data_IF_529992226121
#
_entry.id   IF_529992226121
#
_cell.length_a   1.000
_cell.length_b   1.000
_cell.length_c   1.000
_cell.angle_alpha   90.00
_cell.angle_beta   90.00
_cell.angle_gamma   90.00
#
_symmetry.space_group_name_H-M   'P 1'
#
loop_
_entity.id
_entity.type
_entity.pdbx_description
1 polymer ?
#
# COMPACT_ATOMS: atom_id res chain seq x y z
N UNK A 1 -46.20 -33.50 28.57
CA UNK A 1 -44.62 -34.42 27.94
C UNK A 1 -43.87 -33.59 26.63
N UNK A 2 -44.60 -33.04 25.70
CA UNK A 2 -44.25 -32.56 24.64
C UNK A 2 -43.27 -31.34 24.71
N UNK A 3 -43.39 -30.39 25.81
CA UNK A 3 -42.69 -29.38 26.78
C UNK A 3 -41.50 -29.55 27.36
N UNK A 4 -41.47 -30.96 27.70
CA UNK A 4 -40.82 -31.59 28.45
C UNK A 4 -39.21 -32.13 27.73
N UNK A 5 -39.87 -32.53 26.24
CA UNK A 5 -39.05 -33.20 25.23
C UNK A 5 -38.27 -31.99 25.03
N UNK A 6 -38.94 -30.91 24.29
CA UNK A 6 -37.96 -29.56 23.57
C UNK A 6 -37.01 -28.73 24.28
N UNK A 7 -37.18 -29.09 26.12
CA UNK A 7 -36.29 -28.50 27.04
C UNK A 7 -35.10 -29.17 26.99
N UNK A 8 -35.23 -30.59 26.88
CA UNK A 8 -33.39 -31.81 26.77
C UNK A 8 -33.08 -31.67 25.94
N UNK A 9 -33.61 -31.15 24.01
CA UNK A 9 -32.52 -31.04 23.07
C UNK A 9 -31.93 -29.52 23.25
N UNK A 10 -32.64 -28.68 23.74
CA UNK A 10 -31.72 -27.15 23.83
C UNK A 10 -30.43 -27.32 24.52
N UNK A 11 -30.85 -28.54 25.60
CA UNK A 11 -29.41 -28.41 26.80
C UNK A 11 -28.26 -29.36 26.13
N UNK A 12 -28.57 -30.24 25.08
CA UNK A 12 -27.26 -31.00 24.64
C UNK A 12 -26.22 -30.47 23.38
N UNK A 13 -26.76 -28.95 23.41
CA UNK A 13 -25.65 -28.19 22.42
C UNK A 13 -24.63 -27.59 23.32
N UNK A 14 -24.94 -27.53 24.73
CA UNK A 14 -23.10 -27.13 25.36
C UNK A 14 -22.36 -28.00 25.67
N UNK A 15 -22.08 -28.89 25.39
CA UNK A 15 -20.98 -30.13 25.55
C UNK A 15 -20.11 -30.28 23.89
N UNK A 16 -19.23 -29.37 23.36
CA UNK A 16 -18.60 -29.94 22.44
C UNK A 16 -16.96 -28.62 22.78
N UNK A 17 -16.34 -28.83 23.29
CA UNK A 17 -14.61 -28.68 23.25
C UNK A 17 -14.39 -29.25 24.41
N UNK A 18 -13.08 -30.02 24.34
CA UNK A 18 -11.86 -30.12 25.25
C UNK A 18 -10.94 -31.01 23.84
N UNK A 19 -10.21 -29.99 23.18
CA UNK A 19 -8.63 -30.51 22.52
C UNK A 19 -7.81 -30.80 23.47
N UNK A 20 -7.54 -32.39 23.77
CA UNK A 20 -5.95 -32.22 24.64
C UNK A 20 -4.65 -32.61 23.68
N UNK A 21 -3.60 -31.25 23.94
CA UNK A 21 -2.63 -31.24 23.10
C UNK A 21 -1.61 -32.23 23.43
N UNK A 22 -1.13 -33.30 22.42
CA UNK A 22 0.19 -34.11 22.79
C UNK A 22 1.39 -33.72 22.57
N UNK A 23 2.16 -33.44 23.14
CA UNK A 23 3.41 -32.71 23.17
C UNK A 23 4.14 -34.04 22.32
N UNK A 24 5.60 -34.04 21.65
CA UNK A 24 5.96 -35.36 21.50
C UNK A 24 7.66 -34.87 21.98
N UNK A 25 7.77 -35.74 22.69
CA UNK A 25 9.48 -35.87 23.27
C UNK A 25 9.92 -35.42 22.63
N UNK A 26 11.24 -34.82 22.54
CA UNK A 26 12.34 -34.86 21.14
C UNK A 26 13.22 -35.63 21.97
N UNK A 27 13.54 -36.60 21.28
CA UNK A 27 15.02 -37.50 21.48
C UNK A 27 15.78 -37.20 20.33
N UNK A 28 17.17 -36.89 20.63
CA UNK A 28 18.96 -37.00 20.41
C UNK A 28 19.22 -36.68 19.08
N UNK A 29 20.42 -35.24 19.06
CA UNK A 29 21.31 -35.04 18.57
C UNK A 29 21.55 -36.14 17.36
N UNK A 30 22.45 -35.91 16.17
CA UNK A 30 24.20 -35.75 15.72
C UNK A 30 23.83 -34.84 14.58
N UNK A 31 24.95 -34.31 14.58
CA UNK A 31 25.71 -33.85 13.75
C UNK A 31 25.36 -33.04 11.79
N UNK A 32 25.24 -31.62 11.94
CA UNK A 32 25.37 -31.23 11.04
C UNK A 32 26.34 -29.85 10.96
N UNK A 33 27.11 -29.66 9.49
CA UNK A 33 28.01 -28.60 9.56
C UNK A 33 27.07 -27.45 10.01
N UNK A 34 27.71 -26.24 10.47
CA UNK A 34 27.09 -25.03 11.19
C UNK A 34 26.79 -24.26 9.90
N UNK A 35 25.33 -24.40 9.73
CA UNK A 35 24.42 -23.57 8.70
C UNK A 35 24.61 -22.18 8.74
N UNK A 36 25.21 -21.09 8.15
CA UNK A 36 24.82 -19.98 9.10
C UNK A 36 23.48 -20.02 8.45
N UNK A 37 22.63 -19.83 9.81
CA UNK A 37 21.54 -19.57 10.00
C UNK A 37 20.76 -17.98 10.16
N UNK A 38 20.78 -17.95 8.54
CA UNK A 38 20.19 -16.43 8.42
C UNK A 38 19.07 -16.43 9.22
N UNK A 39 18.44 -15.46 10.18
CA UNK A 39 17.66 -15.19 10.99
C UNK A 39 16.71 -14.59 10.04
N UNK A 40 15.45 -15.75 9.67
CA UNK A 40 14.51 -15.07 8.76
C UNK A 40 13.55 -13.87 9.46
N UNK A 41 13.62 -12.83 8.71
CA UNK A 41 12.71 -11.68 9.39
C UNK A 41 11.40 -12.41 8.84
N UNK A 42 11.05 -13.29 9.06
CA UNK A 42 9.60 -13.78 8.39
C UNK A 42 8.55 -13.06 9.59
N UNK A 43 7.83 -11.64 9.21
CA UNK A 43 6.95 -11.55 10.37
C UNK A 43 5.49 -12.55 10.38
N UNK A 44 5.34 -13.20 11.20
CA UNK A 44 4.56 -13.97 11.80
C UNK A 44 2.59 -13.60 12.12
N UNK A 45 2.48 -13.58 10.73
CA UNK A 45 0.78 -13.43 10.69
C UNK A 45 0.24 -13.96 11.73
N UNK A 46 0.03 -14.44 12.46
CA UNK A 46 -0.46 -14.83 14.05
C UNK A 46 -0.47 -13.43 14.80
N UNK A 47 0.93 -13.03 15.01
CA UNK A 47 0.98 -11.78 15.68
C UNK A 47 -0.14 -10.53 15.18
N UNK A 48 -0.12 -10.48 13.86
CA UNK A 48 -0.94 -9.37 13.25
C UNK A 48 -2.22 -10.15 13.73
N UNK A 49 -2.96 -11.33 13.76
CA UNK A 49 -4.37 -11.61 13.88
C UNK A 49 -4.67 -11.10 15.10
N UNK A 50 -3.89 -11.13 16.13
CA UNK A 50 -4.51 -10.64 17.49
C UNK A 50 -4.77 -8.87 17.72
N UNK A 51 -4.78 -8.52 16.89
CA UNK A 51 -5.01 -6.73 16.87
C UNK A 51 -6.15 -6.94 16.13
N UNK A 52 -7.26 -5.57 16.11
CA UNK A 52 -8.52 -5.16 15.48
C UNK A 52 -7.54 -3.95 14.62
N UNK A 53 -8.28 -3.86 13.35
CA UNK A 53 -7.75 -2.94 12.27
C UNK A 53 -7.58 -1.59 13.45
N UNK A 54 -8.59 -1.19 13.97
CA UNK A 54 -8.90 -0.15 14.90
C UNK A 54 -7.42 -0.20 15.88
N UNK A 55 -7.09 -1.05 16.50
CA UNK A 55 -6.20 -1.07 17.70
C UNK A 55 -4.86 -0.95 17.06
N UNK A 56 -4.10 -1.69 16.27
CA UNK A 56 -3.37 -1.50 14.91
C UNK A 56 -2.99 -0.09 14.56
N UNK A 57 -4.47 0.49 14.35
CA UNK A 57 -4.23 2.06 13.74
C UNK A 57 -3.84 2.99 14.97
N UNK A 58 -4.48 2.84 15.97
CA UNK A 58 -4.24 3.64 17.25
C UNK A 58 -2.63 3.52 17.43
N UNK A 59 -2.17 1.99 17.64
CA UNK A 59 -0.78 1.42 17.56
C UNK A 59 0.41 2.45 17.23
N UNK A 60 0.04 2.31 15.08
CA UNK A 60 1.06 3.12 14.55
C UNK A 60 1.45 4.49 14.71
N UNK A 61 -0.30 4.64 14.99
CA UNK A 61 -0.04 6.54 15.10
C UNK A 61 0.56 6.50 16.18
N UNK A 62 0.39 6.34 17.45
CA UNK A 62 1.14 6.28 19.02
C UNK A 62 2.79 6.39 18.52
N UNK A 63 3.07 5.02 17.82
CA UNK A 63 4.55 4.90 17.63
C UNK A 63 5.43 6.09 16.88
N UNK A 64 4.44 5.99 15.52
CA UNK A 64 4.79 7.30 14.69
C UNK A 64 4.93 8.79 15.54
N UNK A 65 3.80 9.14 16.00
CA UNK A 65 3.73 10.45 16.52
C UNK A 65 4.58 10.03 17.94
N UNK A 66 5.54 9.37 18.47
CA UNK A 66 6.48 9.48 19.54
C UNK A 66 8.05 9.72 19.19
N UNK A 67 7.73 9.64 17.90
CA UNK A 67 9.48 10.01 17.23
C UNK A 67 9.80 11.65 17.40
N UNK A 68 10.64 11.86 17.07
CA UNK A 68 11.76 13.26 17.49
C UNK A 68 11.00 13.76 15.86
N UNK A 69 10.90 15.09 16.16
CA UNK A 69 10.27 15.93 14.44
C UNK A 69 9.21 15.30 13.91
N UNK A 70 8.57 14.56 14.98
CA UNK A 70 6.84 13.79 14.30
C UNK A 70 5.40 15.35 15.48
N UNK A 71 4.93 16.33 14.92
CA UNK A 71 4.02 16.29 15.65
C UNK A 71 2.88 16.09 16.12
N UNK A 72 2.59 14.92 15.62
CA UNK A 72 1.57 14.46 15.34
C UNK A 72 1.60 13.09 14.02
N UNK A 73 0.42 12.11 14.50
CA UNK A 73 0.45 10.98 13.28
C UNK A 73 -0.75 10.54 13.59
N UNK A 74 -1.27 10.05 12.21
CA UNK A 74 -2.50 9.15 12.27
C UNK A 74 -2.61 8.38 11.42
N UNK A 75 -3.05 6.94 11.52
CA UNK A 75 -2.99 6.18 10.74
C UNK A 75 -4.55 5.33 10.59
N UNK A 76 -4.39 4.66 9.00
CA UNK A 76 -5.73 3.76 8.84
C UNK A 76 -5.27 2.77 8.50
N UNK A 77 -5.33 1.79 8.92
CA UNK A 77 -5.51 -0.36 8.66
C UNK A 77 -6.90 -0.42 7.92
N UNK A 78 -6.64 -1.87 6.90
CA UNK A 78 -7.40 -2.07 6.45
C UNK A 78 -6.67 -3.48 5.91
N UNK A 79 -6.91 -4.54 7.31
CA UNK A 79 -6.24 -5.97 6.60
C UNK A 79 -5.02 -5.53 6.75
N UNK A 80 -4.39 -6.20 5.89
CA UNK A 80 -2.48 -6.07 5.82
C UNK A 80 -2.19 -4.47 4.91
N UNK A 81 -2.61 -3.65 4.81
CA UNK A 81 -2.69 -2.55 4.62
C UNK A 81 -2.65 -1.72 5.34
N UNK A 82 -1.36 -1.07 5.78
CA UNK A 82 -1.58 0.34 6.71
C UNK A 82 -0.88 1.64 6.01
N UNK A 83 -1.45 2.85 6.50
CA UNK A 83 -1.55 3.96 5.83
C UNK A 83 -1.19 4.62 6.93
N UNK A 84 0.18 5.61 7.05
CA UNK A 84 0.69 6.27 8.16
C UNK A 84 0.91 7.55 7.57
N UNK A 85 0.36 8.62 8.21
CA UNK A 85 0.11 10.04 7.90
C UNK A 85 1.35 10.88 8.98
N UNK A 86 2.42 11.05 8.73
CA UNK A 86 3.06 11.70 9.61
C UNK A 86 2.69 13.52 9.72
N UNK A 87 2.73 14.51 10.35
CA UNK A 87 3.01 15.71 10.41
C UNK A 87 4.17 16.08 10.94
N UNK A 88 4.57 17.20 10.42
CA UNK A 88 5.88 17.41 10.28
C UNK A 88 5.91 19.48 10.13
N UNK A 89 7.14 19.32 11.12
CA UNK A 89 7.51 20.86 10.68
C UNK A 89 7.33 21.47 9.03
N UNK A 90 6.43 22.67 9.13
CA UNK A 90 6.27 23.12 7.75
C UNK A 90 7.53 23.77 6.81
N UNK A 91 8.56 24.43 8.26
CA UNK A 91 9.62 25.55 7.79
C UNK A 91 10.91 23.82 7.59
N UNK A 92 10.71 22.84 7.86
CA UNK A 92 11.62 22.12 7.29
C UNK A 92 11.97 21.68 5.82
N UNK A 93 13.56 21.62 5.50
CA UNK A 93 13.78 21.59 4.29
C UNK A 93 13.36 19.97 4.11
N UNK A 94 13.13 19.38 2.66
CA UNK A 94 12.69 18.22 1.85
C UNK A 94 13.54 17.03 2.75
N UNK A 95 15.04 17.23 2.92
CA UNK A 95 16.03 16.28 3.40
C UNK A 95 15.69 15.60 4.39
N UNK A 96 15.18 17.18 5.78
CA UNK A 96 14.97 16.70 6.43
C UNK A 96 13.69 16.53 7.21
N UNK A 97 12.73 16.33 6.29
CA UNK A 97 11.34 15.80 6.21
C UNK A 97 11.42 13.57 5.52
N UNK A 98 12.66 13.86 4.66
CA UNK A 98 12.75 12.76 3.99
C UNK A 98 13.52 11.62 5.26
N UNK A 99 14.16 12.78 6.16
CA UNK A 99 15.28 11.87 7.27
C UNK A 99 13.88 11.04 8.32
N UNK A 100 13.09 12.32 8.54
CA UNK A 100 12.01 11.79 9.46
C UNK A 100 11.41 10.57 9.14
N UNK A 101 10.77 10.83 7.48
CA UNK A 101 9.91 9.88 6.74
C UNK A 101 10.39 8.68 7.16
N UNK A 102 12.07 8.87 6.93
CA UNK A 102 12.88 7.44 6.89
C UNK A 102 12.77 6.47 8.23
N UNK A 103 12.87 7.47 9.41
CA UNK A 103 13.34 7.24 10.48
C UNK A 103 11.60 6.18 10.96
N UNK A 104 10.65 6.96 10.62
CA UNK A 104 9.45 6.58 11.25
C UNK A 104 9.10 5.18 10.34
N UNK A 105 9.40 5.28 9.05
CA UNK A 105 9.49 3.90 8.14
C UNK A 105 10.32 2.61 9.37
N UNK A 106 11.26 2.68 9.29
CA UNK A 106 12.02 1.60 9.90
C UNK A 106 11.64 1.42 11.45
N UNK A 107 11.17 2.36 11.89
CA UNK A 107 10.63 2.26 13.44
C UNK A 107 9.28 0.81 13.22
N UNK A 108 8.73 1.18 12.07
CA UNK A 108 7.66 0.03 12.05
C UNK A 108 7.56 -1.08 11.09
N UNK A 109 9.15 -1.10 10.21
CA UNK A 109 9.17 -1.65 8.99
C UNK A 109 9.40 -3.41 9.64
N UNK A 110 9.96 -3.42 10.88
CA UNK A 110 9.79 -4.72 11.87
C UNK A 110 9.03 -4.78 12.87
N UNK A 111 8.01 -3.89 12.81
CA UNK A 111 6.93 -4.08 13.62
C UNK A 111 5.84 -5.24 12.96
N UNK A 112 5.64 -6.13 13.54
CA UNK A 112 4.40 -6.73 12.87
C UNK A 112 3.37 -6.15 12.94
N UNK A 113 2.45 -5.50 13.58
CA UNK A 113 1.55 -4.53 13.23
C UNK A 113 1.44 -3.28 12.29
N UNK A 114 2.78 -3.31 11.78
CA UNK A 114 3.06 -2.53 11.24
C UNK A 114 3.58 -2.65 9.24
N UNK A 115 4.11 -3.93 9.75
CA UNK A 115 4.76 -4.50 8.61
C UNK A 115 3.59 -4.20 6.83
N UNK A 116 4.66 -3.58 6.06
CA UNK A 116 4.16 -3.27 4.75
C UNK A 116 3.26 -1.77 4.99
N UNK A 117 2.85 -1.03 5.88
CA UNK A 117 2.76 0.35 6.39
C UNK A 117 3.64 1.48 5.36
N UNK A 118 2.43 1.93 4.87
CA UNK A 118 3.28 3.18 4.00
C UNK A 118 3.14 4.78 4.81
N UNK A 119 4.52 4.91 5.12
CA UNK A 119 4.13 6.57 5.65
C UNK A 119 4.59 7.45 4.79
N UNK A 120 3.83 8.12 5.38
CA UNK A 120 3.34 9.90 4.00
C UNK A 120 3.62 10.96 4.97
N UNK A 121 4.35 12.03 4.32
CA UNK A 121 4.63 13.04 5.05
C UNK A 121 4.56 14.49 4.48
N UNK A 122 3.03 14.27 3.93
CA UNK A 122 2.60 15.31 3.03
C UNK A 122 1.00 15.82 3.73
N UNK A 123 1.18 17.00 4.26
CA UNK A 123 0.13 17.66 5.47
C UNK A 123 -1.63 17.17 4.07
N UNK A 124 -1.70 17.60 3.06
CA UNK A 124 -2.79 16.93 2.10
C UNK A 124 -3.19 15.38 2.66
N UNK A 125 -2.69 14.80 2.61
CA UNK A 125 -2.90 13.17 2.33
C UNK A 125 -3.33 12.84 3.70
N UNK A 126 -2.08 13.24 4.59
CA UNK A 126 -2.86 13.26 6.17
C UNK A 126 -3.96 14.02 6.95
N UNK A 127 -4.11 14.60 6.44
CA UNK A 127 -5.84 15.36 6.87
C UNK A 127 -6.14 14.74 6.02
N UNK A 128 -6.20 13.85 4.69
CA UNK A 128 -7.20 13.42 3.93
C UNK A 128 -7.42 11.37 4.48
N UNK A 129 -6.58 11.07 5.59
CA UNK A 129 -5.84 10.09 6.09
C UNK A 129 -6.89 10.19 7.35
N UNK A 130 -6.86 11.01 8.56
CA UNK A 130 -7.35 11.79 9.31
C UNK A 130 -8.97 11.52 9.30
N UNK A 131 -9.44 12.43 7.87
CA UNK A 131 -10.71 12.42 7.72
C UNK A 131 -11.13 10.33 7.40
N UNK A 132 -10.52 9.86 6.98
CA UNK A 132 -10.68 8.87 6.58
C UNK A 132 -10.83 8.04 7.80
N UNK A 133 -10.12 8.05 8.93
CA UNK A 133 -9.99 7.66 10.28
C UNK A 133 -11.51 8.15 10.74
N UNK A 134 -11.51 9.42 11.05
CA UNK A 134 -13.16 9.74 11.40
C UNK A 134 -14.61 9.37 10.89
N UNK A 135 -14.39 8.92 9.65
CA UNK A 135 -15.53 8.67 8.54
C UNK A 135 -15.59 6.96 9.20
N UNK A 136 -14.45 6.09 9.67
CA UNK A 136 -14.57 4.66 10.24
C UNK A 136 -15.08 4.86 12.04
N UNK A 137 -14.64 5.60 12.60
CA UNK A 137 -15.18 5.92 13.94
C UNK A 137 -17.23 6.68 14.10
N UNK A 138 -16.83 7.22 13.25
CA UNK A 138 -18.10 7.80 13.04
C UNK A 138 -19.30 6.60 12.82
N UNK A 139 -18.66 5.87 11.76
CA UNK A 139 -19.89 4.16 11.51
C UNK A 139 -20.12 4.27 9.71
N UNK A 140 -19.08 5.52 8.99
CA UNK A 140 -19.96 5.78 7.68
C UNK A 140 -19.87 4.51 7.00
N UNK A 141 -20.84 4.46 6.05
CA UNK A 141 -20.78 3.45 5.07
C UNK A 141 -19.29 3.12 4.25
N UNK A 142 -18.79 1.80 4.05
CA UNK A 142 -17.61 1.10 3.55
C UNK A 142 -17.86 1.49 2.48
N UNK A 143 -18.29 1.50 1.59
CA UNK A 143 -18.32 2.37 0.02
C UNK A 143 -17.37 3.43 0.39
N UNK A 144 -17.87 4.48 1.11
CA UNK A 144 -17.50 5.85 1.00
C UNK A 144 -16.10 5.85 1.58
N UNK A 145 -16.15 5.29 2.62
CA UNK A 145 -13.92 4.70 3.43
C UNK A 145 -13.29 4.62 2.13
N UNK A 146 -13.66 3.06 1.22
CA UNK A 146 -13.20 2.52 0.28
C UNK A 146 -12.86 3.65 -0.92
N UNK A 147 -13.95 4.51 -1.37
CA UNK A 147 -13.39 5.91 -2.23
C UNK A 147 -12.73 6.79 -1.71
N UNK A 148 -12.59 7.51 -0.74
CA UNK A 148 -11.78 8.00 -0.23
C UNK A 148 -10.16 7.26 -0.08
N UNK A 149 -9.81 6.44 1.16
CA UNK A 149 -8.93 5.26 0.44
C UNK A 149 -8.11 5.22 -1.01
N UNK A 150 -9.25 4.90 -1.74
CA UNK A 150 -8.37 4.56 -2.96
C UNK A 150 -8.15 5.45 -3.78
N UNK A 151 -8.74 6.83 -3.61
CA UNK A 151 -8.36 8.18 -3.95
C UNK A 151 -6.80 8.60 -3.42
N UNK A 152 -6.72 8.31 -1.89
CA UNK A 152 -5.81 8.70 -1.40
C UNK A 152 -4.20 7.84 -2.25
N UNK A 153 -4.64 6.80 -2.50
CA UNK A 153 -3.42 5.23 -2.59
C UNK A 153 -3.52 5.23 -4.42
N UNK A 154 -4.30 6.28 -4.99
CA UNK A 154 -3.98 6.39 -6.90
C UNK A 154 -3.30 7.72 -6.88
N UNK A 155 -2.80 8.44 -5.82
CA UNK A 155 -1.99 9.97 -5.97
C UNK A 155 -0.56 9.07 -5.34
N UNK A 156 -0.63 7.98 -4.72
CA UNK A 156 0.93 7.51 -4.38
C UNK A 156 1.46 6.62 -5.46
N UNK A 157 0.78 5.60 -6.14
CA UNK A 157 1.11 5.09 -7.15
C UNK A 157 1.14 5.76 -8.57
N UNK A 158 2.44 5.69 -9.44
CA UNK A 158 2.40 6.49 -10.39
C UNK A 158 1.67 5.81 -11.48
N UNK A 159 1.01 6.97 -12.48
CA UNK A 159 0.40 6.35 -13.77
C UNK A 159 1.78 5.72 -14.32
N UNK A 160 1.73 4.85 -15.10
CA UNK A 160 2.62 4.14 -16.33
C UNK A 160 2.18 4.30 -17.68
N UNK A 161 2.31 5.15 -18.70
CA UNK A 161 1.54 5.33 -19.58
C UNK A 161 2.04 3.87 -20.54
N UNK A 162 0.60 3.44 -20.90
CA UNK A 162 0.51 2.03 -21.53
C UNK A 162 1.75 2.11 -22.64
N UNK A 163 3.08 1.14 -22.60
CA UNK A 163 3.58 1.34 -23.82
C UNK A 163 2.77 0.64 -25.19
N UNK A 164 1.92 0.83 -25.82
CA UNK A 164 1.40 -0.12 -26.98
C UNK A 164 2.59 -0.43 -27.48
N UNK A 165 3.06 -1.87 -27.71
CA UNK A 165 3.52 -2.60 -28.57
C UNK A 165 3.13 -2.76 -29.81
N UNK A 166 1.90 -2.27 -30.11
CA UNK A 166 1.36 -2.21 -31.26
C UNK A 166 0.74 -0.99 -32.00
N UNK A 167 1.54 0.14 -31.78
CA UNK A 167 1.30 1.05 -32.89
C UNK A 167 2.18 0.43 -34.51
N UNK A 168 1.55 0.20 -34.94
CA UNK A 168 1.92 0.51 -36.38
C UNK A 168 2.30 1.52 -36.61
N UNK A 169 3.38 1.86 -36.93
CA UNK A 169 3.51 3.74 -37.32
C UNK A 169 2.51 4.52 -38.24
N UNK A 170 1.89 3.35 -39.55
CA UNK A 170 0.67 3.65 -40.32
C UNK A 170 -0.45 4.01 -39.25
N UNK A 171 -0.61 4.00 -38.32
CA UNK A 171 -1.97 4.05 -37.54
C UNK A 171 -1.78 5.31 -36.69
N UNK A 172 -0.83 6.34 -36.83
CA UNK A 172 -0.35 7.46 -35.97
C UNK A 172 -1.77 8.18 -36.31
N UNK A 173 -2.94 8.42 -34.94
CA UNK A 173 -3.90 9.28 -35.32
C UNK A 173 -3.80 10.53 -36.19
N UNK A 174 -4.53 9.81 -37.85
CA UNK A 174 -4.55 10.99 -38.71
C UNK A 174 -6.04 12.28 -38.46
N UNK A 175 -6.22 12.28 -37.47
CA UNK A 175 -7.29 12.93 -36.82
C UNK A 175 -6.63 14.36 -37.02
N UNK A 176 -5.14 14.54 -36.02
CA UNK A 176 -5.01 16.02 -35.86
C UNK A 176 -4.45 16.75 -37.68
N UNK A 177 -3.75 15.55 -38.32
CA UNK A 177 -3.46 15.75 -39.73
C UNK A 177 -5.00 15.96 -40.75
N UNK A 178 -5.58 15.49 -40.17
CA UNK A 178 -7.20 16.00 -41.08
C UNK A 178 -7.84 17.11 -40.56
N UNK A 179 -7.73 17.90 -39.25
CA UNK A 179 -8.11 19.04 -39.17
C UNK A 179 -7.19 20.30 -39.63
N UNK A 180 -6.22 20.19 -39.96
CA UNK A 180 -5.07 21.49 -40.07
C UNK A 180 -5.33 22.25 -41.48
N UNK A 181 -4.98 22.83 -41.89
CA UNK A 181 -5.07 24.01 -42.82
C UNK A 181 -4.03 22.92 -44.13
N UNK A 182 -4.17 23.22 -45.02
CA UNK A 182 -3.54 22.65 -46.32
C UNK A 182 -2.22 23.08 -45.91
N UNK A 183 -1.54 24.40 -46.10
CA UNK A 183 -0.35 25.32 -45.65
C UNK A 183 0.36 24.48 -45.31
N UNK A 184 0.21 24.22 -43.43
CA UNK A 184 0.73 23.96 -42.65
C UNK A 184 0.68 22.46 -42.87
N UNK A 185 -0.17 21.73 -43.79
CA UNK A 185 0.26 20.21 -44.25
C UNK A 185 1.42 20.05 -44.68
N UNK A 186 1.76 21.06 -46.03
CA UNK A 186 2.32 20.84 -46.72
C UNK A 186 4.03 20.95 -46.16
N UNK A 187 4.04 22.46 -45.46
CA UNK A 187 5.56 22.64 -44.84
C UNK A 187 5.59 21.37 -43.61
N UNK A 188 4.47 20.86 -42.52
CA UNK A 188 5.08 19.55 -42.12
C UNK A 188 5.90 18.60 -43.03
N UNK A 189 5.07 18.13 -43.81
CA UNK A 189 5.24 16.84 -44.45
C UNK A 189 6.87 17.01 -45.19
N UNK A 190 7.28 18.27 -45.90
CA UNK A 190 8.26 18.87 -46.06
C UNK A 190 9.30 18.35 -44.92
N UNK A 191 8.79 19.30 -43.98
CA UNK A 191 10.06 18.73 -42.88
C UNK A 191 10.19 17.24 -42.17
N UNK A 192 9.22 16.48 -42.54
CA UNK A 192 9.02 14.79 -42.40
C UNK A 192 10.28 14.42 -42.88
N UNK A 193 10.33 15.08 -44.48
CA UNK A 193 11.01 14.71 -45.38
C UNK A 193 12.20 14.97 -45.26
N UNK A 194 12.46 16.35 -44.95
CA UNK A 194 13.91 16.52 -44.79
C UNK A 194 14.54 15.89 -43.81
N UNK A 195 14.04 15.82 -42.53
CA UNK A 195 14.61 14.64 -41.28
C UNK A 195 15.05 13.73 -41.80
N UNK A 196 14.17 13.18 -42.86
CA UNK A 196 14.41 11.51 -42.80
C UNK A 196 15.25 11.24 -43.79
N UNK A 197 15.28 11.94 -44.65
CA UNK A 197 16.77 12.04 -45.67
C UNK A 197 17.91 12.44 -45.01
N UNK A 198 18.02 13.31 -43.70
CA UNK A 198 19.11 13.77 -43.15
C UNK A 198 19.87 12.36 -42.26
N UNK A 199 18.62 12.02 -41.66
CA UNK A 199 18.75 10.77 -40.77
C UNK A 199 19.17 9.52 -41.85
N UNK A 200 18.60 9.83 -42.83
CA UNK A 200 19.82 7.99 -44.24
C UNK A 200 20.97 8.73 -44.53
N UNK A 201 20.95 9.87 -45.16
CA UNK A 201 22.60 10.09 -44.97
C UNK A 201 23.52 9.70 -44.12
N UNK A 202 22.90 10.56 -42.87
CA UNK A 202 24.12 10.36 -41.80
C UNK A 202 24.22 8.68 -40.66
N UNK A 203 23.50 8.09 -41.51
CA UNK A 203 24.06 6.33 -41.27
C UNK A 203 24.23 6.19 -41.95
N UNK A 204 24.72 6.69 -43.39
CA UNK A 204 25.34 5.88 -44.20
C UNK A 204 26.74 6.79 -44.19
N UNK A 205 27.55 6.98 -43.47
CA UNK A 205 28.95 7.37 -43.11
C UNK A 205 29.40 6.70 -41.97
#
# INVERSE_FOLDING_TARGET
>A
MKNLLLTLILISMLTACTQKQTTPENKNMNDMPQTMSVKDSHINMADIRQYTDEERANYLANLAGSLPNVNGATAVVFGTLALVGIDVDKDLDRSRVGTIKYSVAESIKNDPQGAGAIVIADPDLTGRIKAVQQDIEAGKPLQGIMNELSAIIGRLIPEVPQMNENHNPQEAPEKPKQEMDPASRNELDKEQQDQSNDHMHKSSE
#
